data_IF_525923186969
#
_entry.id   IF_525923186969
#
_cell.length_a   1.000
_cell.length_b   1.000
_cell.length_c   1.000
_cell.angle_alpha   90.00
_cell.angle_beta   90.00
_cell.angle_gamma   90.00
#
_symmetry.space_group_name_H-M   'P 1'
#
loop_
_entity.id
_entity.type
_entity.pdbx_description
1 polymer ?
#
# COMPACT_ATOMS: atom_id res chain seq x y z
N UNK A 1 -24.90 11.77 -3.13
CA UNK A 1 -24.99 10.61 -1.64
C UNK A 1 -25.11 11.80 -0.16
N UNK A 2 -25.28 13.07 -0.85
CA UNK A 2 -25.46 14.09 1.07
C UNK A 2 -26.88 13.82 1.23
N UNK A 3 -27.54 13.17 0.42
CA UNK A 3 -29.14 12.98 0.76
C UNK A 3 -29.57 11.90 1.59
N UNK A 4 -28.74 11.01 2.63
CA UNK A 4 -29.19 10.56 3.21
C UNK A 4 -28.89 10.52 4.88
N UNK A 5 -27.87 11.06 5.38
CA UNK A 5 -27.16 10.67 6.37
C UNK A 5 -27.09 12.52 7.08
N UNK A 6 -27.29 13.24 5.97
CA UNK A 6 -26.67 15.10 6.21
C UNK A 6 -25.29 15.24 6.80
N UNK A 7 -24.37 13.90 6.80
CA UNK A 7 -22.87 13.59 6.90
C UNK A 7 -22.57 14.07 5.93
N UNK A 8 -21.29 14.95 5.64
CA UNK A 8 -20.54 15.44 4.30
C UNK A 8 -19.43 14.02 4.56
N UNK A 9 -18.95 13.40 3.20
CA UNK A 9 -18.17 12.58 2.74
C UNK A 9 -17.09 12.49 3.52
N UNK A 10 -16.62 13.98 3.59
CA UNK A 10 -14.91 14.45 4.30
C UNK A 10 -15.41 13.85 6.15
N UNK A 11 -16.87 13.99 5.96
CA UNK A 11 -16.56 13.88 7.77
C UNK A 11 -16.89 12.15 7.93
N UNK A 12 -17.80 11.85 7.01
CA UNK A 12 -17.85 10.06 7.45
C UNK A 12 -16.33 9.70 6.72
N UNK A 13 -14.92 9.99 6.35
CA UNK A 13 -14.31 9.96 6.04
C UNK A 13 -13.22 10.23 7.72
N UNK A 14 -13.64 11.14 7.95
CA UNK A 14 -12.79 11.57 9.79
C UNK A 14 -13.56 10.54 10.71
N UNK A 15 -14.42 10.59 10.71
CA UNK A 15 -15.12 8.77 11.47
C UNK A 15 -14.70 7.50 11.39
N UNK A 16 -14.96 7.05 10.04
CA UNK A 16 -14.04 5.99 9.78
C UNK A 16 -12.81 6.10 10.21
N UNK A 17 -11.78 6.95 9.69
CA UNK A 17 -10.52 7.29 10.38
C UNK A 17 -10.20 7.11 12.01
N UNK A 18 -10.98 7.80 12.44
CA UNK A 18 -11.03 7.75 13.96
C UNK A 18 -11.38 6.55 14.61
N UNK A 19 -12.08 5.69 14.22
CA UNK A 19 -12.65 4.30 15.11
C UNK A 19 -11.85 3.19 14.41
N UNK A 20 -10.97 3.54 13.38
CA UNK A 20 -9.89 2.66 13.10
C UNK A 20 -8.87 3.29 13.78
N UNK A 21 -8.63 4.03 14.13
CA UNK A 21 -7.46 4.45 14.84
C UNK A 21 -7.50 3.97 16.29
N UNK A 22 -8.84 4.41 17.06
CA UNK A 22 -8.96 3.49 18.00
C UNK A 22 -9.76 1.95 18.24
N UNK A 23 -10.00 1.09 17.03
CA UNK A 23 -9.83 0.27 17.62
C UNK A 23 -9.04 -0.87 16.45
N UNK A 24 -8.11 -0.16 15.71
CA UNK A 24 -7.49 -1.18 14.39
C UNK A 24 -7.57 -2.00 13.92
N UNK A 25 -9.40 -1.88 13.59
CA UNK A 25 -10.08 -2.59 12.81
C UNK A 25 -10.68 -1.63 11.84
N UNK A 26 -10.91 -2.00 10.26
CA UNK A 26 -11.74 -1.14 9.63
C UNK A 26 -13.27 -1.21 9.24
N UNK A 27 -14.12 -0.29 9.51
CA UNK A 27 -15.12 -0.70 9.80
C UNK A 27 -15.93 -1.40 8.40
N UNK A 28 -16.25 -2.34 8.30
CA UNK A 28 -17.04 -3.32 7.38
C UNK A 28 -19.02 -2.34 6.68
N UNK A 29 -18.13 -1.66 5.55
CA UNK A 29 -18.76 -0.82 5.12
C UNK A 29 -19.26 -1.54 3.74
N UNK A 30 -19.95 -1.27 2.65
CA UNK A 30 -20.42 -1.77 1.31
C UNK A 30 -19.02 -1.22 0.38
N UNK A 31 -18.89 -0.20 0.73
CA UNK A 31 -17.46 0.69 -0.07
C UNK A 31 -16.20 -0.40 0.24
N UNK A 32 -15.93 -0.33 1.54
CA UNK A 32 -14.93 -1.19 2.33
C UNK A 32 -14.92 -2.88 1.85
N UNK A 33 -15.74 -3.39 1.57
CA UNK A 33 -15.74 -4.71 1.72
C UNK A 33 -15.99 -5.39 0.35
N UNK A 34 -16.66 -4.28 -0.91
CA UNK A 34 -16.54 -4.30 -2.35
C UNK A 34 -15.36 -3.64 -3.14
N UNK A 35 -14.23 -3.73 -2.22
CA UNK A 35 -13.56 -2.38 -2.87
C UNK A 35 -13.93 -1.53 -3.70
N UNK A 36 -15.39 -0.80 -3.55
CA UNK A 36 -15.99 0.15 -4.63
C UNK A 36 -15.73 1.62 -3.85
N UNK A 37 -14.86 1.88 -2.54
CA UNK A 37 -15.13 2.62 -2.52
C UNK A 37 -13.22 3.79 -3.22
N UNK A 38 -13.24 4.84 -3.45
CA UNK A 38 -12.12 5.47 -3.41
C UNK A 38 -11.40 5.51 -2.49
N UNK A 39 -11.31 5.12 -1.08
CA UNK A 39 -10.86 5.39 -0.03
C UNK A 39 -9.42 4.55 0.12
N UNK A 40 -8.67 5.52 -0.12
CA UNK A 40 -7.21 5.13 -0.43
C UNK A 40 -6.39 4.23 0.93
N UNK A 41 -7.18 4.61 2.09
CA UNK A 41 -7.14 4.30 3.43
C UNK A 41 -6.88 2.61 3.74
N UNK A 42 -7.77 1.74 3.02
CA UNK A 42 -7.28 0.51 3.30
C UNK A 42 -6.36 -0.24 2.58
N UNK A 43 -5.93 -0.02 1.40
CA UNK A 43 -4.61 -0.15 0.68
C UNK A 43 -2.93 0.28 1.48
N UNK A 44 -3.01 1.48 2.14
CA UNK A 44 -2.30 2.73 3.21
C UNK A 44 -1.69 1.29 4.18
N UNK A 45 -3.21 1.14 4.78
CA UNK A 45 -3.12 0.59 6.21
C UNK A 45 -2.44 -1.12 5.82
N UNK A 46 -2.71 -1.58 4.76
CA UNK A 46 -1.97 -2.98 4.41
C UNK A 46 -0.83 -2.95 4.48
N UNK A 47 -0.07 -2.47 3.59
CA UNK A 47 1.36 -2.34 3.69
C UNK A 47 1.93 -1.60 4.89
N UNK A 48 1.13 -0.83 6.17
CA UNK A 48 1.60 -0.27 7.56
C UNK A 48 1.83 -1.34 8.20
N UNK A 49 0.53 -2.03 8.30
CA UNK A 49 0.20 -3.41 9.06
C UNK A 49 1.60 -4.49 8.72
N UNK A 50 1.96 -4.68 7.48
CA UNK A 50 3.06 -5.49 7.07
C UNK A 50 3.80 -4.88 7.66
N UNK A 51 4.39 -4.04 7.06
CA UNK A 51 5.70 -2.87 8.09
C UNK A 51 5.74 -3.19 9.65
N UNK A 52 4.69 -3.20 9.63
CA UNK A 52 4.67 -3.17 11.66
C UNK A 52 4.63 -4.24 12.16
N UNK A 53 5.13 -6.10 11.07
CA UNK A 53 4.96 -7.24 11.02
C UNK A 53 4.00 -8.05 11.21
N UNK A 54 3.13 -7.63 10.90
CA UNK A 54 1.86 -8.81 11.20
C UNK A 54 1.55 -9.13 9.77
N UNK A 55 0.98 -11.05 9.93
CA UNK A 55 1.19 -11.63 8.95
C UNK A 55 -0.38 -11.24 8.13
N UNK A 56 -0.09 -11.61 6.47
CA UNK A 56 -1.14 -11.89 5.94
C UNK A 56 -2.95 -11.83 6.45
N UNK A 57 -2.79 -13.35 7.01
CA UNK A 57 -3.78 -13.60 8.17
C UNK A 57 -4.36 -12.36 8.78
N UNK A 58 -3.71 -12.19 9.96
CA UNK A 58 -3.72 -11.08 10.64
C UNK A 58 -4.47 -9.85 9.99
N UNK A 59 -3.81 -9.01 8.91
CA UNK A 59 -4.23 -7.98 8.82
C UNK A 59 -5.72 -8.42 7.52
N UNK A 60 -5.92 -9.75 6.99
CA UNK A 60 -6.50 -10.20 6.11
C UNK A 60 -8.19 -10.05 7.42
N UNK A 61 -7.68 -10.44 8.56
CA UNK A 61 -8.93 -10.26 9.87
C UNK A 61 -9.51 -8.90 10.11
N UNK A 62 -8.32 -8.10 10.41
CA UNK A 62 -8.90 -6.89 10.59
C UNK A 62 -8.91 -5.73 9.33
N UNK A 63 -9.23 -6.04 8.49
CA UNK A 63 -9.54 -5.40 7.33
C UNK A 63 -10.33 -5.59 6.28
N UNK A 64 -11.37 -6.87 7.58
CA UNK A 64 -11.96 -7.99 6.55
C UNK A 64 -12.19 -7.86 5.02
N UNK A 65 -10.57 -8.83 4.74
CA UNK A 65 -10.40 -9.33 3.24
C UNK A 65 -9.99 -10.52 3.12
N UNK A 66 -10.18 -10.79 1.89
CA UNK A 66 -9.38 -12.10 1.68
C UNK A 66 -8.01 -12.07 2.12
N UNK A 67 -7.32 -13.07 2.76
CA UNK A 67 -5.78 -13.48 2.37
C UNK A 67 -5.32 -12.99 0.98
N UNK A 68 -5.77 -13.52 0.33
CA UNK A 68 -5.52 -13.21 -1.24
C UNK A 68 -5.51 -11.88 -1.98
N UNK A 69 -6.77 -11.14 -1.27
CA UNK A 69 -6.32 -9.57 -1.85
C UNK A 69 -5.49 -8.91 -0.67
N UNK A 70 -5.27 -9.29 0.24
CA UNK A 70 -4.22 -8.67 0.52
C UNK A 70 -2.72 -9.21 0.48
N UNK A 71 -2.48 -10.90 0.22
CA UNK A 71 -1.10 -10.73 -0.64
C UNK A 71 -0.89 -10.10 -1.83
N UNK A 72 -2.12 -9.74 -3.32
CA UNK A 72 -1.66 -9.52 -4.09
C UNK A 72 -1.50 -7.79 -4.18
N UNK A 73 -2.36 -6.98 -2.94
CA UNK A 73 -1.38 -5.94 -2.76
C UNK A 73 -0.59 -5.75 -1.99
N UNK A 74 0.64 -6.61 -1.20
CA UNK A 74 1.83 -6.78 -0.79
C UNK A 74 2.49 -7.17 -1.56
N UNK A 75 2.22 -7.94 -2.61
CA UNK A 75 3.09 -8.43 -3.85
C UNK A 75 3.49 -7.11 -5.00
N UNK A 76 2.40 -6.23 -5.21
CA UNK A 76 2.59 -5.68 -5.97
C UNK A 76 3.08 -4.16 -5.06
N UNK A 77 3.23 -4.08 -3.87
CA UNK A 77 4.01 -2.71 -2.96
C UNK A 77 5.13 -3.18 -3.21
N UNK A 78 5.88 -4.84 -2.86
CA UNK A 78 7.27 -5.19 -3.07
C UNK A 78 8.20 -5.21 -4.47
N UNK A 79 7.06 -5.58 -5.74
CA UNK A 79 7.30 -5.22 -6.86
C UNK A 79 7.53 -3.51 -7.12
N UNK A 80 6.95 -2.56 -6.65
CA UNK A 80 7.07 -1.28 -6.92
C UNK A 80 8.91 -0.87 -5.95
N UNK A 81 8.66 -1.57 -4.64
CA UNK A 81 9.61 -0.91 -3.77
C UNK A 81 11.22 -1.42 -4.60
N UNK A 82 10.88 -2.76 -5.69
CA UNK A 82 12.28 -3.40 -6.18
C UNK A 82 12.60 -2.33 -7.32
N UNK A 83 11.74 -1.92 -7.90
CA UNK A 83 11.76 -1.12 -9.26
C UNK A 83 12.29 0.41 -8.47
N UNK A 84 11.80 0.72 -7.83
CA UNK A 84 12.02 2.02 -7.48
C UNK A 84 13.66 2.13 -6.95
N UNK A 85 14.24 0.72 -5.86
CA UNK A 85 15.53 0.18 -5.87
C UNK A 85 16.43 0.59 -7.16
N UNK A 86 15.83 -0.22 -7.90
CA UNK A 86 16.59 -0.17 -9.21
C UNK A 86 16.59 0.97 -10.24
N UNK A 87 16.01 1.69 -9.81
CA UNK A 87 15.96 3.64 -10.31
C UNK A 87 15.44 3.17 -11.78
N UNK A 88 13.58 1.93 -11.93
CA UNK A 88 13.07 2.26 -13.21
C UNK A 88 12.32 3.24 -13.44
N UNK A 89 12.88 4.00 -14.36
CA UNK A 89 11.82 4.76 -15.31
C UNK A 89 10.55 5.04 -14.91
N UNK A 90 9.53 5.12 -14.24
CA UNK A 90 8.47 5.73 -14.25
C UNK A 90 7.30 5.50 -15.06
N UNK A 91 7.42 5.78 -16.49
CA UNK A 91 6.76 5.81 -17.52
C UNK A 91 6.96 4.27 -18.13
N UNK A 92 7.92 3.40 -17.49
CA UNK A 92 7.93 1.81 -17.40
C UNK A 92 7.32 1.19 -16.87
N UNK A 93 7.00 1.48 -15.80
CA UNK A 93 6.29 0.52 -14.80
C UNK A 93 4.82 0.17 -14.84
N UNK A 94 3.89 1.00 -15.70
CA UNK A 94 2.68 0.35 -16.02
C UNK A 94 2.78 -1.21 -17.03
N UNK A 95 3.97 -1.12 -17.83
CA UNK A 95 4.86 -1.88 -18.71
C UNK A 95 4.86 -3.21 -18.00
N UNK A 96 5.73 -2.67 -17.20
CA UNK A 96 6.70 -4.35 -16.26
C UNK A 96 5.86 -4.60 -15.27
N UNK A 97 4.91 -3.77 -14.39
CA UNK A 97 4.02 -4.66 -13.52
C UNK A 97 2.84 -5.02 -14.23
N UNK A 98 1.95 -4.51 -15.04
CA UNK A 98 0.44 -4.85 -15.60
C UNK A 98 -0.50 -4.10 -14.97
N UNK A 99 -0.38 -3.17 -13.97
CA UNK A 99 -1.17 -2.14 -13.41
C UNK A 99 -1.53 -0.61 -14.07
N UNK A 100 -2.48 -0.50 -13.50
CA UNK A 100 -2.72 0.97 -13.62
C UNK A 100 -1.85 1.81 -13.01
N UNK A 101 -1.85 2.62 -13.87
CA UNK A 101 -0.65 4.12 -13.11
C UNK A 101 -1.53 4.68 -11.96
N UNK A 102 -2.87 5.06 -11.88
CA UNK A 102 -2.79 5.43 -10.63
C UNK A 102 -2.80 4.77 -9.62
N UNK A 103 -2.47 3.24 -9.22
CA UNK A 103 -2.49 2.32 -8.34
C UNK A 103 -0.79 2.00 -8.07
N UNK A 104 -0.01 2.61 -9.07
CA UNK A 104 1.74 2.78 -9.00
C UNK A 104 1.82 3.80 -8.33
N UNK A 105 1.42 5.17 -8.76
CA UNK A 105 1.55 6.39 -8.26
C UNK A 105 0.84 6.06 -6.31
N UNK A 106 0.47 5.35 -5.99
CA UNK A 106 -0.19 4.99 -4.81
C UNK A 106 0.42 4.26 -4.03
N UNK A 107 1.09 3.87 -4.93
CA UNK A 107 2.12 2.60 -3.66
C UNK A 107 3.39 3.41 -3.82
N UNK A 108 4.00 4.62 -4.77
CA UNK A 108 5.29 4.84 -4.94
C UNK A 108 4.92 6.03 -3.99
N UNK A 109 3.48 6.45 -3.61
CA UNK A 109 4.17 7.60 -2.39
C UNK A 109 3.83 6.59 -0.98
N UNK A 110 3.56 5.49 -1.00
CA UNK A 110 3.84 5.13 0.16
C UNK A 110 5.16 4.56 0.03
N UNK A 111 5.73 4.18 -1.19
CA UNK A 111 7.41 3.77 -0.89
C UNK A 111 8.22 4.85 -0.03
N UNK A 112 7.79 6.29 -0.86
CA UNK A 112 8.84 7.50 -0.69
C UNK A 112 8.29 8.17 0.68
N UNK A 113 7.35 7.79 1.72
CA UNK A 113 6.41 7.97 2.89
C UNK A 113 7.22 7.00 4.07
N UNK A 114 7.82 6.15 3.31
CA UNK A 114 8.47 4.85 4.51
C UNK A 114 10.17 4.98 4.39
N UNK A 115 10.30 5.22 3.25
CA UNK A 115 11.56 5.01 2.90
C UNK A 115 12.52 6.06 2.26
N UNK A 116 12.60 7.31 2.82
CA UNK A 116 12.96 8.46 1.87
C UNK A 116 14.21 8.54 1.22
N UNK A 117 15.17 7.11 1.41
CA UNK A 117 16.21 7.43 1.78
C UNK A 117 16.78 5.70 0.75
N UNK A 118 17.17 5.64 -0.20
CA UNK A 118 17.95 4.41 -0.61
C UNK A 118 18.64 3.66 0.08
N UNK A 119 19.09 3.94 1.10
CA UNK A 119 19.87 3.44 1.92
C UNK A 119 18.76 2.53 3.38
N UNK A 120 17.93 3.21 3.27
CA UNK A 120 16.66 2.41 4.30
C UNK A 120 16.28 1.58 3.45
N UNK A 121 15.62 2.05 1.95
CA UNK A 121 15.46 0.26 1.11
C UNK A 121 16.13 -0.14 1.13
N UNK A 122 17.11 -0.37 0.73
CA UNK A 122 18.68 -1.39 0.77
C UNK A 122 18.45 -2.04 1.76
N UNK A 123 18.80 -1.48 3.08
CA UNK A 123 18.08 -2.23 3.98
C UNK A 123 17.20 -3.46 4.35
N UNK A 124 15.78 -2.42 3.94
CA UNK A 124 14.23 -3.42 4.49
C UNK A 124 14.79 -4.20 3.44
N UNK A 125 14.95 -4.25 2.52
CA UNK A 125 14.79 -5.58 1.30
C UNK A 125 15.69 -6.40 1.62
N UNK A 126 17.43 -6.40 2.24
CA UNK A 126 18.50 -6.84 2.94
C UNK A 126 17.43 -7.75 3.68
N UNK A 127 17.48 -6.80 4.67
CA UNK A 127 16.13 -8.03 5.91
C UNK A 127 15.58 -8.82 5.48
N UNK A 128 14.66 -8.53 4.36
CA UNK A 128 13.72 -9.47 4.02
C UNK A 128 14.39 -10.52 3.34
N UNK A 129 15.90 -10.77 3.39
CA UNK A 129 16.58 -12.20 2.57
C UNK A 129 16.86 -11.72 0.76
N UNK A 130 16.38 -10.52 0.14
CA UNK A 130 16.80 -9.97 -1.35
C UNK A 130 17.83 -9.88 -1.56
N UNK A 131 18.89 -10.55 -2.50
CA UNK A 131 20.35 -10.53 -2.94
C UNK A 131 20.03 -9.19 -3.39
N UNK A 132 20.33 -8.11 -3.31
CA UNK A 132 20.70 -6.88 -3.80
C UNK A 132 21.91 -7.13 -4.48
N UNK A 133 21.84 -7.23 -6.23
CA UNK A 133 23.07 -6.90 -7.18
C UNK A 133 22.99 -5.17 -7.10
N UNK A 134 24.51 -4.87 -6.34
CA UNK A 134 24.64 -3.40 -6.63
C UNK A 134 24.69 -2.50 -7.77
N UNK A 135 24.24 -1.72 -8.63
CA UNK A 135 23.85 -1.47 -9.26
C UNK A 135 25.28 -0.83 -9.85
N UNK A 136 26.24 -1.02 -10.41
CA UNK A 136 27.67 -0.52 -10.89
C UNK A 136 27.01 0.09 -12.14
N UNK A 137 26.50 1.37 -11.84
CA UNK A 137 26.90 2.75 -12.53
C UNK A 137 28.29 2.98 -12.76
N UNK A 138 28.90 2.12 -13.75
CA UNK A 138 29.88 2.44 -14.43
C UNK A 138 29.25 3.03 -16.02
N UNK A 139 29.24 4.38 -15.68
CA UNK A 139 28.05 4.77 -17.49
C UNK A 139 27.89 6.37 -17.62
N UNK A 140 28.64 6.68 -17.30
CA UNK A 140 29.29 7.98 -17.93
C UNK A 140 28.01 8.73 -18.11
#
# INVERSE_FOLDING_TARGET
MEWILHVSPSMLRGILEAYFEQFGIILPTAGTVLDMGRTLTHKKIVVQLSLEGLSTQEISRRIYHTPEAVDNYLRLFERVLLLKYYQVPMSALPRVTGYGRSLLDEHLELVEKHFPTEDALAEYLGQRGVKLEKINNSGK
#
